data_IF_677737603079
#
_entry.id   IF_677737603079
#
_cell.length_a   1.000
_cell.length_b   1.000
_cell.length_c   1.000
_cell.angle_alpha   90.00
_cell.angle_beta   90.00
_cell.angle_gamma   90.00
#
_symmetry.space_group_name_H-M   'P 1'
#
loop_
_entity.id
_entity.type
_entity.pdbx_description
1 polymer ?
#
# COMPACT_ATOMS: atom_id res chain seq x y z
N UNK A 1 6.98 18.88 19.66
CA UNK A 1 6.64 19.42 18.59
C UNK A 1 7.66 18.88 17.44
N UNK A 2 7.43 18.24 16.48
CA UNK A 2 8.08 17.71 15.71
C UNK A 2 8.63 18.41 13.95
N UNK A 3 9.34 19.46 14.64
CA UNK A 3 9.91 20.61 13.48
C UNK A 3 10.13 19.58 12.28
N UNK A 4 10.86 18.72 12.36
CA UNK A 4 10.98 18.18 10.62
C UNK A 4 10.10 17.70 9.92
N UNK A 5 9.11 17.10 11.03
CA UNK A 5 7.53 16.95 10.23
C UNK A 5 7.01 18.00 9.53
N UNK A 6 7.09 19.14 9.88
CA UNK A 6 6.64 20.59 10.28
C UNK A 6 6.78 20.94 9.31
N UNK A 7 8.44 21.15 8.97
CA UNK A 7 9.19 21.85 7.54
C UNK A 7 8.73 20.54 6.81
N UNK A 8 8.76 19.23 6.52
CA UNK A 8 8.42 19.15 5.86
C UNK A 8 7.41 19.31 5.01
N UNK A 9 5.84 18.95 5.28
CA UNK A 9 4.95 19.44 5.26
C UNK A 9 4.71 20.97 4.60
N UNK A 10 4.94 21.57 5.34
CA UNK A 10 5.43 23.33 4.83
C UNK A 10 5.62 23.44 3.56
N UNK A 11 6.55 22.60 3.02
CA UNK A 11 7.30 22.71 2.17
C UNK A 11 6.95 22.22 0.61
N UNK A 12 6.87 20.88 0.92
CA UNK A 12 6.43 19.94 0.29
C UNK A 12 4.98 19.89 -0.30
N UNK A 13 3.78 20.76 0.37
CA UNK A 13 2.32 20.70 0.11
C UNK A 13 1.62 22.25 0.51
N UNK A 14 1.08 22.93 -0.47
CA UNK A 14 0.65 23.75 -0.39
C UNK A 14 -0.38 24.51 0.50
N UNK A 15 -1.08 22.73 0.87
CA UNK A 15 -2.07 22.91 1.96
C UNK A 15 -1.13 22.43 3.86
N UNK A 16 0.22 22.58 3.79
CA UNK A 16 0.86 22.08 4.68
C UNK A 16 0.21 22.17 5.93
N UNK A 17 0.02 23.58 6.19
CA UNK A 17 -0.85 23.94 7.51
C UNK A 17 -2.26 23.04 8.08
N UNK A 18 -3.20 22.57 6.81
CA UNK A 18 -4.54 22.05 7.09
C UNK A 18 -3.74 20.58 7.62
N UNK A 19 -2.61 19.78 6.50
CA UNK A 19 -2.09 19.03 6.88
C UNK A 19 -1.69 18.75 8.18
N UNK A 20 -0.72 19.44 8.92
CA UNK A 20 -0.50 19.95 10.14
C UNK A 20 -1.84 19.34 11.22
N UNK A 21 -2.93 20.81 11.05
CA UNK A 21 -3.84 20.43 11.73
C UNK A 21 -4.80 19.04 12.22
N UNK A 22 -4.51 18.55 10.58
CA UNK A 22 -5.37 17.12 10.67
C UNK A 22 -4.54 16.38 11.47
N UNK A 23 -3.25 16.52 11.08
CA UNK A 23 -2.65 15.15 12.52
C UNK A 23 -2.60 15.50 13.50
N UNK A 24 -3.09 16.70 14.32
CA UNK A 24 -3.36 16.85 15.55
C UNK A 24 -4.69 16.39 16.23
N UNK A 25 -5.70 16.73 15.21
CA UNK A 25 -6.77 16.25 15.44
C UNK A 25 -6.93 14.61 15.43
N UNK A 26 -5.96 13.93 14.95
CA UNK A 26 -6.13 12.60 14.65
C UNK A 26 -6.66 11.97 13.48
N UNK A 27 -6.79 12.76 12.63
CA UNK A 27 -6.99 12.79 11.32
C UNK A 27 -7.90 13.46 10.55
N UNK A 28 -8.56 14.12 11.20
CA UNK A 28 -9.83 14.85 11.44
C UNK A 28 -9.42 16.73 11.33
N UNK A 29 -10.22 17.59 11.11
CA UNK A 29 -10.05 19.08 11.18
C UNK A 29 -10.53 19.33 12.06
N UNK A 30 -10.34 20.50 12.71
CA UNK A 30 -10.49 21.38 14.07
C UNK A 30 -12.13 21.39 14.23
N UNK A 31 -12.98 20.90 12.87
CA UNK A 31 -14.63 21.30 12.84
C UNK A 31 -15.34 19.78 12.63
N UNK A 32 -14.08 18.57 12.86
CA UNK A 32 -14.57 17.06 12.98
C UNK A 32 -15.04 16.89 11.14
N UNK A 33 -14.52 17.97 10.58
CA UNK A 33 -14.55 17.18 8.96
C UNK A 33 -13.18 16.56 8.40
N UNK A 34 -12.81 15.37 7.69
CA UNK A 34 -11.60 14.97 7.44
C UNK A 34 -10.78 16.02 6.74
N UNK A 35 -9.64 16.05 6.53
CA UNK A 35 -8.99 16.11 5.70
C UNK A 35 -9.10 15.35 4.08
N UNK A 36 -9.93 16.19 2.88
CA UNK A 36 -10.08 15.89 2.24
C UNK A 36 -9.48 15.82 0.94
N UNK A 37 -8.30 16.17 0.90
CA UNK A 37 -7.09 16.80 -0.04
C UNK A 37 -5.79 16.84 0.90
N UNK A 38 -4.44 16.23 -0.14
CA UNK A 38 -3.10 16.69 -0.24
C UNK A 38 -3.01 18.00 -1.47
N UNK A 39 -2.90 18.90 -1.51
CA UNK A 39 -2.23 19.58 -2.74
C UNK A 39 -0.66 19.95 -2.74
N UNK A 40 -0.22 19.31 -4.02
CA UNK A 40 0.94 19.39 -3.93
C UNK A 40 1.75 20.75 -4.25
N UNK A 41 2.87 21.33 -4.24
CA UNK A 41 4.05 22.60 -4.65
C UNK A 41 3.26 22.48 -6.48
N UNK A 42 3.63 21.82 -7.09
CA UNK A 42 2.94 22.06 -8.26
C UNK A 42 1.38 22.08 -8.60
N UNK A 43 0.53 22.22 -7.93
CA UNK A 43 -0.77 22.11 -7.66
C UNK A 43 -1.22 20.64 -8.17
N UNK A 44 -1.02 19.64 -8.19
CA UNK A 44 -1.63 18.32 -8.17
C UNK A 44 -2.17 18.63 -6.81
N UNK A 45 -3.73 17.95 -7.20
CA UNK A 45 -4.38 17.33 -6.05
C UNK A 45 -4.57 15.66 -5.64
N UNK A 46 -4.65 15.26 -4.40
CA UNK A 46 -4.30 13.98 -4.00
C UNK A 46 -5.96 14.15 -3.02
N UNK A 47 -6.57 12.99 -3.57
CA UNK A 47 -8.12 12.89 -2.37
C UNK A 47 -8.43 11.46 -2.20
N UNK A 48 -8.92 11.62 -1.48
CA UNK A 48 -9.33 10.23 -0.68
C UNK A 48 -10.74 10.16 -0.39
N UNK A 49 -11.92 9.12 -0.31
CA UNK A 49 -13.19 8.90 0.53
C UNK A 49 -13.73 10.20 1.61
N UNK A 50 -14.69 10.67 1.33
CA UNK A 50 -14.48 11.89 2.47
C UNK A 50 -15.27 11.19 4.07
N UNK A 51 -15.30 10.28 3.91
CA UNK A 51 -16.01 9.57 5.32
C UNK A 51 -14.21 9.30 5.93
N UNK A 52 -13.07 9.58 5.55
CA UNK A 52 -11.84 8.72 5.58
C UNK A 52 -11.16 9.83 6.65
N UNK A 53 -10.59 9.62 7.91
CA UNK A 53 -10.01 9.94 8.55
C UNK A 53 -8.73 9.31 8.17
N UNK A 54 -7.24 9.98 8.79
CA UNK A 54 -5.67 9.08 8.60
C UNK A 54 -5.04 9.26 7.07
N UNK A 55 -5.58 10.36 6.35
CA UNK A 55 -4.97 10.54 4.81
C UNK A 55 -3.35 10.99 5.51
N UNK A 56 -3.30 12.05 6.04
CA UNK A 56 -2.37 12.81 6.69
C UNK A 56 -1.48 12.03 7.19
N UNK A 57 -1.96 10.67 7.93
CA UNK A 57 -1.47 9.93 8.61
C UNK A 57 -0.40 9.15 7.48
N UNK A 58 -1.66 8.64 6.18
CA UNK A 58 -0.89 7.59 5.71
C UNK A 58 0.42 8.31 4.98
N UNK A 59 0.35 9.83 4.33
CA UNK A 59 1.37 10.47 4.12
C UNK A 59 1.98 10.62 4.62
N UNK A 60 1.99 11.05 6.17
CA UNK A 60 3.61 10.95 6.83
C UNK A 60 4.07 9.19 6.73
N UNK A 61 3.66 8.56 6.83
CA UNK A 61 4.29 7.18 7.04
C UNK A 61 4.99 7.02 5.93
N UNK A 62 4.11 7.06 4.99
CA UNK A 62 4.63 6.51 3.63
C UNK A 62 6.05 7.63 3.03
N UNK A 63 5.69 9.28 3.15
CA UNK A 63 6.22 10.36 2.21
C UNK A 63 7.75 10.41 3.51
N UNK A 64 7.18 10.94 4.53
CA UNK A 64 8.25 11.63 5.65
C UNK A 64 8.96 10.21 6.02
N UNK A 65 8.15 9.08 7.06
CA UNK A 65 8.97 8.10 7.44
C UNK A 65 9.58 7.11 6.73
N UNK A 66 8.72 7.05 5.70
CA UNK A 66 9.05 5.92 4.49
C UNK A 66 9.68 5.20 4.87
N UNK A 67 8.21 3.95 5.58
CA UNK A 67 8.47 2.82 5.95
C UNK A 67 8.43 1.55 5.38
N UNK A 68 8.46 1.74 4.20
CA UNK A 68 8.67 0.80 3.05
C UNK A 68 9.98 0.63 2.80
N UNK A 69 11.10 2.13 2.94
CA UNK A 69 11.94 2.03 2.04
C UNK A 69 13.16 2.80 2.58
N UNK A 70 12.73 3.43 4.06
CA UNK A 70 13.62 3.74 4.96
C UNK A 70 15.01 2.96 5.24
N UNK A 71 16.40 3.55 5.36
CA UNK A 71 17.61 3.28 5.72
C UNK A 71 17.81 2.84 4.52
N UNK A 72 17.48 2.79 3.43
CA UNK A 72 17.92 2.62 1.64
C UNK A 72 17.79 1.05 1.82
N UNK A 73 16.58 0.76 2.45
CA UNK A 73 16.20 -0.62 2.24
C UNK A 73 15.89 -0.97 0.82
N UNK A 74 15.50 -0.07 0.46
CA UNK A 74 14.56 -0.10 -1.68
C UNK A 74 14.98 1.45 -1.66
N UNK A 75 15.79 1.81 -2.83
CA UNK A 75 15.14 3.08 -3.86
C UNK A 75 15.40 2.44 -5.20
N UNK A 76 14.19 2.78 -5.94
CA UNK A 76 14.14 2.10 -7.11
C UNK A 76 15.13 3.40 -8.24
N UNK A 77 15.60 1.51 -8.77
CA UNK A 77 16.08 1.98 -10.23
C UNK A 77 15.60 2.22 -11.92
N UNK A 78 16.48 2.62 -13.06
CA UNK A 78 15.47 2.43 -13.52
C UNK A 78 15.64 1.09 -14.50
N UNK A 79 14.55 0.55 -15.07
CA UNK A 79 14.15 -0.93 -15.31
C UNK A 79 13.55 -1.63 -14.06
N UNK A 80 13.30 -1.08 -12.92
CA UNK A 80 12.76 -1.94 -11.70
C UNK A 80 11.41 -1.98 -11.91
N UNK A 81 10.31 -3.09 -11.57
CA UNK A 81 9.39 -3.11 -11.77
C UNK A 81 8.88 -3.36 -10.23
N UNK A 82 8.07 -2.47 -10.00
CA UNK A 82 7.43 -2.78 -8.12
C UNK A 82 5.98 -2.59 -8.68
N UNK A 83 5.86 -4.14 -7.61
CA UNK A 83 4.19 -4.09 -7.24
C UNK A 83 3.64 -3.37 -6.00
N UNK A 84 2.74 -3.12 -5.92
CA UNK A 84 1.41 -2.42 -5.15
C UNK A 84 0.66 -3.08 -4.83
N UNK A 85 0.34 -4.09 -3.80
CA UNK A 85 -0.80 -4.96 -3.68
C UNK A 85 -1.67 -4.31 -2.68
N UNK A 86 -2.83 -4.05 -2.34
CA UNK A 86 -3.49 -3.10 -1.74
C UNK A 86 -2.91 -1.69 -2.05
N UNK A 87 -3.42 -0.94 -2.67
CA UNK A 87 -2.72 0.37 -3.72
C UNK A 87 -3.23 1.38 -2.76
N UNK A 88 -4.49 1.49 -1.95
CA UNK A 88 -5.48 1.96 -1.56
C UNK A 88 -6.03 3.55 -2.73
N UNK A 89 -5.51 4.51 -2.35
CA UNK A 89 -5.79 5.92 -3.46
C UNK A 89 -4.16 6.66 -3.63
N UNK A 90 -2.99 5.57 -3.56
CA UNK A 90 -2.47 5.50 -4.91
C UNK A 90 -1.00 6.29 -3.89
N UNK A 91 -0.68 6.50 -2.54
CA UNK A 91 -0.04 7.36 -1.91
C UNK A 91 1.70 6.15 -1.98
N UNK A 92 1.42 5.45 -1.91
CA UNK A 92 2.73 4.45 -2.14
C UNK A 92 3.62 4.78 -3.84
N UNK A 93 2.09 3.94 -4.30
CA UNK A 93 2.45 4.05 -5.94
C UNK A 93 3.10 5.40 -6.49
N UNK A 94 2.78 6.23 -6.08
CA UNK A 94 3.01 7.97 -6.76
C UNK A 94 4.29 8.32 -5.77
N UNK A 95 4.58 7.49 -4.97
CA UNK A 95 5.71 8.00 -4.15
C UNK A 95 7.14 7.39 -5.01
N UNK A 96 7.25 5.82 -4.93
CA UNK A 96 7.77 5.15 -6.06
C UNK A 96 8.17 5.78 -7.36
N UNK A 97 6.61 6.10 -8.39
CA UNK A 97 6.99 6.39 -9.14
C UNK A 97 7.87 7.57 -9.61
N UNK A 98 7.28 8.61 -8.83
CA UNK A 98 8.10 9.80 -8.55
C UNK A 98 9.37 10.47 -8.11
N UNK A 99 10.04 8.77 -7.46
CA UNK A 99 11.70 9.17 -7.10
C UNK A 99 12.31 9.04 -8.62
N UNK A 100 11.77 7.68 -9.34
CA UNK A 100 12.58 7.41 -10.93
C UNK A 100 11.14 7.01 -12.18
N UNK A 101 11.14 8.19 -12.55
CA UNK A 101 10.18 7.90 -13.86
C UNK A 101 10.81 6.25 -14.68
N UNK A 102 11.67 6.13 -14.81
CA UNK A 102 12.10 5.22 -15.30
C UNK A 102 11.80 3.09 -14.91
N UNK A 103 11.48 3.67 -13.43
CA UNK A 103 10.93 2.28 -13.12
C UNK A 103 9.40 1.79 -13.55
N UNK A 104 8.75 1.11 -13.29
CA UNK A 104 7.69 0.76 -13.40
C UNK A 104 7.00 0.62 -12.36
N UNK A 105 5.18 0.89 -12.04
CA UNK A 105 5.00 0.30 -10.79
C UNK A 105 3.43 0.01 -11.41
N UNK A 106 3.38 -1.76 -11.16
CA UNK A 106 1.77 -2.37 -11.54
C UNK A 106 1.13 -2.40 -10.11
N UNK A 107 -0.05 -1.35 -9.90
CA UNK A 107 -0.76 -1.28 -8.57
C UNK A 107 -2.29 -2.29 -9.16
N UNK A 108 -2.14 -2.84 -7.55
CA UNK A 108 -4.11 -3.52 -7.80
C UNK A 108 -4.15 -3.17 -5.91
N UNK A 109 -5.41 -2.65 -6.76
CA UNK A 109 -6.57 -2.19 -5.76
C UNK A 109 -7.91 -2.49 -5.89
N UNK A 110 -8.42 -3.15 -5.04
CA UNK A 110 -10.20 -4.17 -5.51
C UNK A 110 -11.24 -3.08 -5.22
N UNK A 111 -11.19 -2.19 -4.17
CA UNK A 111 -11.84 -1.63 -3.45
C UNK A 111 -12.54 -0.24 -4.41
N UNK A 112 -13.08 0.64 -3.62
CA UNK A 112 -13.81 2.08 -4.37
C UNK A 112 -12.69 3.19 -4.63
N UNK A 113 -11.69 2.21 -3.32
CA UNK A 113 -10.36 3.44 -3.69
C UNK A 113 -9.31 3.54 -4.64
N UNK A 114 -9.89 2.28 -5.55
CA UNK A 114 -9.71 2.42 -7.22
C UNK A 114 -9.81 4.05 -7.85
N UNK A 115 -11.09 4.11 -7.88
CA UNK A 115 -11.40 5.08 -8.65
C UNK A 115 -10.55 6.79 -8.24
N UNK A 116 -10.34 6.34 -6.89
CA UNK A 116 -9.78 7.82 -6.03
C UNK A 116 -7.92 7.33 -6.65
N UNK A 117 -7.53 6.27 -7.02
CA UNK A 117 -6.12 5.87 -6.97
C UNK A 117 -6.38 6.55 -8.69
N UNK A 118 -7.03 6.04 -9.62
CA UNK A 118 -7.07 6.55 -11.62
C UNK A 118 -6.74 7.69 -11.09
N UNK A 119 -7.68 9.05 -10.09
CA UNK A 119 -7.66 10.28 -10.20
C UNK A 119 -6.55 10.66 -9.69
N UNK A 120 -5.84 10.26 -9.10
CA UNK A 120 -4.97 11.16 -8.27
C UNK A 120 -2.97 10.65 -9.11
N UNK A 121 -3.42 9.79 -9.69
CA UNK A 121 -2.19 9.17 -11.12
C UNK A 121 -2.52 10.26 -11.97
N UNK A 122 -3.55 10.42 -12.46
CA UNK A 122 -3.73 11.17 -13.42
C UNK A 122 -3.74 12.51 -12.99
N UNK A 123 -3.70 12.78 -11.95
CA UNK A 123 -3.55 14.55 -11.05
C UNK A 123 -2.20 14.93 -11.39
N UNK A 124 -1.18 13.91 -10.79
CA UNK A 124 0.15 13.53 -10.33
C UNK A 124 0.94 13.82 -12.25
N UNK A 125 0.14 13.40 -13.06
CA UNK A 125 0.79 12.88 -14.43
C UNK A 125 2.33 11.55 -14.68
N UNK A 126 1.51 10.83 -13.83
CA UNK A 126 2.32 9.61 -13.61
C UNK A 126 2.01 9.08 -14.82
N UNK A 127 2.70 8.18 -15.72
CA UNK A 127 2.90 7.57 -16.75
C UNK A 127 3.59 6.11 -17.06
N UNK A 128 4.13 6.20 -15.51
CA UNK A 128 4.78 4.55 -15.29
C UNK A 128 4.12 3.87 -14.08
N UNK A 129 2.96 4.11 -13.99
CA UNK A 129 2.08 3.57 -13.53
C UNK A 129 0.79 2.46 -14.19
N UNK A 130 0.87 1.24 -13.85
CA UNK A 130 0.08 0.31 -14.09
C UNK A 130 -0.92 0.19 -13.09
N UNK A 131 -2.38 0.47 -13.90
CA UNK A 131 -3.92 -0.02 -12.54
C UNK A 131 -4.10 -1.70 -12.77
N UNK A 132 -4.38 -2.35 -11.81
CA UNK A 132 -5.86 -3.02 -11.90
C UNK A 132 -6.76 -3.17 -10.61
N UNK A 133 -7.88 -2.89 -11.08
CA UNK A 133 -9.04 -3.36 -10.35
C UNK A 133 -9.33 -4.33 -9.74
N UNK A 134 -8.56 -5.27 -9.20
CA UNK A 134 -8.40 -6.86 -8.82
C UNK A 134 -8.18 -7.22 -7.26
N UNK A 135 -7.87 -7.74 -6.84
CA UNK A 135 -7.92 -8.43 -5.05
C UNK A 135 -6.86 -9.49 -5.31
N UNK A 136 -5.92 -9.33 -4.73
CA UNK A 136 -4.91 -10.75 -4.96
C UNK A 136 -5.01 -11.54 -3.36
N UNK A 137 -5.01 -12.86 -3.83
CA UNK A 137 -5.50 -13.68 -2.76
C UNK A 137 -4.91 -15.11 -3.42
N UNK A 138 -5.08 -16.24 -3.05
CA UNK A 138 -4.99 -17.89 -3.22
C UNK A 138 -5.24 -18.21 -4.09
N UNK A 139 -6.25 -17.75 -4.89
CA UNK A 139 -6.55 -18.50 -6.04
C UNK A 139 -7.79 -17.95 -7.08
N UNK A 140 -7.72 -18.12 -8.18
CA UNK A 140 -8.69 -17.18 -9.18
C UNK A 140 -10.34 -17.29 -8.41
N UNK A 141 -10.92 -16.54 -7.88
CA UNK A 141 -12.17 -16.10 -7.87
C UNK A 141 -12.99 -14.68 -7.73
N UNK A 142 -13.94 -14.84 -6.64
CA UNK A 142 -14.38 -13.45 -6.44
C UNK A 142 -14.42 -13.29 -5.12
N UNK A 143 -13.98 -11.78 -4.97
CA UNK A 143 -14.41 -11.84 -3.24
C UNK A 143 -15.38 -10.49 -3.05
N UNK A 144 -16.30 -10.26 -1.81
CA UNK A 144 -16.77 -9.62 -1.85
C UNK A 144 -16.07 -7.89 -0.81
N UNK A 145 -15.48 -6.76 -1.59
CA UNK A 145 -15.00 -6.11 -0.62
C UNK A 145 -16.10 -5.23 0.07
N UNK A 146 -16.13 -5.32 1.63
CA UNK A 146 -17.25 -4.71 2.68
C UNK A 146 -16.37 -3.15 2.84
N UNK A 147 -17.47 -2.00 2.48
CA UNK A 147 -17.02 -0.89 2.97
C UNK A 147 -17.11 -0.86 4.40
N UNK A 148 -16.14 -0.48 4.82
CA UNK A 148 -16.24 0.36 6.48
C UNK A 148 -16.47 1.42 6.46
N UNK A 149 -17.80 1.93 7.38
CA UNK A 149 -18.31 3.26 7.87
C UNK A 149 -17.47 4.13 8.43
N UNK A 150 -15.95 3.63 8.66
CA UNK A 150 -15.28 4.68 9.48
C UNK A 150 -14.14 5.14 8.80
N UNK A 151 -13.00 3.84 8.21
CA UNK A 151 -11.90 4.02 7.58
C UNK A 151 -11.60 3.22 6.28
N UNK A 152 -11.42 3.57 5.08
CA UNK A 152 -11.36 2.54 4.03
C UNK A 152 -9.95 1.95 3.91
N UNK A 153 -9.55 2.59 4.69
CA UNK A 153 -7.69 1.73 5.35
C UNK A 153 -8.19 0.42 5.61
N UNK A 154 -9.75 -0.06 6.07
CA UNK A 154 -10.13 -1.15 6.73
C UNK A 154 -10.97 -2.16 5.64
N UNK A 155 -10.74 -1.58 4.22
CA UNK A 155 -11.85 -2.60 3.49
C UNK A 155 -11.07 -3.86 3.23
N UNK A 156 -11.99 -4.55 3.40
CA UNK A 156 -11.63 -6.37 3.81
C UNK A 156 -12.23 -7.06 2.73
N UNK A 157 -11.45 -8.11 1.54
CA UNK A 157 -12.46 -9.06 1.38
C UNK A 157 -12.78 -10.22 1.81
N UNK A 158 -13.91 -10.38 1.69
CA UNK A 158 -14.44 -11.24 2.50
C UNK A 158 -15.42 -12.38 1.15
N UNK A 159 -15.44 -14.23 1.37
CA UNK A 159 -15.84 -14.57 0.63
C UNK A 159 -17.45 -14.90 0.24
N UNK A 160 -17.93 -14.52 0.99
CA UNK A 160 -19.47 -14.15 1.01
C UNK A 160 -20.41 -12.53 0.83
N UNK A 161 -20.87 -12.97 0.24
CA UNK A 161 -21.59 -11.57 0.02
C UNK A 161 -22.49 -10.93 1.12
N UNK A 162 -21.84 -9.51 1.48
CA UNK A 162 -23.02 -8.84 2.66
C UNK A 162 -23.91 -7.82 1.71
N UNK A 163 -24.45 -7.20 2.72
CA UNK A 163 -25.81 -6.10 2.17
C UNK A 163 -24.75 -5.08 1.43
N UNK A 164 -23.58 -4.48 1.72
CA UNK A 164 -23.14 -2.85 1.48
C UNK A 164 -21.85 -3.92 0.74
N UNK A 165 -21.54 -4.78 0.12
CA UNK A 165 -20.48 -5.08 -0.16
C UNK A 165 -20.37 -5.19 -1.93
N UNK A 166 -19.09 -4.90 -2.33
CA UNK A 166 -18.89 -5.03 -4.04
C UNK A 166 -18.05 -6.22 -4.52
N UNK A 167 -18.52 -7.28 -5.34
CA UNK A 167 -18.12 -8.18 -6.05
C UNK A 167 -16.77 -7.50 -6.81
N UNK A 168 -15.61 -8.30 -6.87
CA UNK A 168 -14.13 -8.26 -7.29
C UNK A 168 -13.63 -9.33 -7.60
N UNK A 169 -12.84 -9.22 -8.99
CA UNK A 169 -12.42 -10.02 -9.33
C UNK A 169 -11.02 -10.55 -8.66
N UNK A 170 -10.98 -11.78 -8.26
CA UNK A 170 -9.68 -12.38 -7.50
C UNK A 170 -8.60 -12.83 -8.07
N UNK A 171 -7.15 -12.76 -8.41
CA UNK A 171 -6.31 -13.32 -8.65
C UNK A 171 -5.36 -14.08 -8.41
N UNK A 172 -4.29 -15.00 -8.24
CA UNK A 172 -3.54 -15.78 -7.73
C UNK A 172 -1.86 -14.38 -8.02
N UNK A 173 -0.82 -14.70 -7.02
CA UNK A 173 0.09 -14.46 -7.17
C UNK A 173 0.69 -14.40 -8.34
N UNK A 174 1.30 -15.83 -8.80
CA UNK A 174 1.72 -15.63 -9.95
C UNK A 174 1.21 -15.25 -11.24
N UNK A 175 -0.30 -14.96 -11.60
CA UNK A 175 -0.59 -13.90 -12.29
C UNK A 175 -0.55 -12.73 -12.59
N UNK A 176 -0.41 -11.83 -10.67
CA UNK A 176 -0.08 -10.82 -10.41
C UNK A 176 1.82 -10.58 -11.48
N UNK A 177 2.11 -11.29 -10.85
CA UNK A 177 3.81 -11.53 -11.30
C UNK A 177 3.92 -11.68 -13.40
N UNK A 178 2.82 -12.53 -13.44
CA UNK A 178 2.52 -12.41 -15.00
C UNK A 178 2.44 -11.01 -16.08
N UNK A 179 1.54 -10.33 -14.87
CA UNK A 179 1.30 -8.89 -15.64
C UNK A 179 2.41 -7.87 -15.05
N UNK A 180 3.07 -8.17 -14.62
CA UNK A 180 4.50 -7.96 -14.38
C UNK A 180 5.65 -7.69 -15.69
N UNK A 181 5.16 -8.80 -16.56
CA UNK A 181 5.77 -9.04 -17.57
C UNK A 181 7.45 -8.80 -17.73
N UNK A 182 8.28 -9.53 -16.41
CA UNK A 182 9.44 -9.39 -16.49
C UNK A 182 10.00 -10.55 -15.49
N UNK A 183 10.80 -10.90 -15.97
CA UNK A 183 11.44 -12.43 -14.41
C UNK A 183 11.48 -11.96 -13.71
N UNK A 184 12.20 -10.61 -13.14
CA UNK A 184 11.92 -10.21 -11.97
C UNK A 184 11.56 -8.69 -11.15
N UNK A 185 10.93 -8.99 -10.20
CA UNK A 185 10.58 -7.73 -9.09
C UNK A 185 11.34 -7.68 -8.26
N UNK A 186 11.78 -5.88 -8.15
CA UNK A 186 12.62 -5.60 -7.35
C UNK A 186 11.61 -5.07 -6.42
N UNK A 187 10.85 -4.45 -5.72
CA UNK A 187 9.82 -4.84 -4.85
C UNK A 187 8.31 -5.01 -4.93
N UNK A 188 8.33 -5.89 -4.21
CA UNK A 188 6.63 -6.00 -3.99
C UNK A 188 6.10 -5.21 -2.28
N UNK A 189 5.33 -4.64 -2.64
CA UNK A 189 4.54 -4.32 -1.24
C UNK A 189 3.44 -5.01 -1.38
N UNK A 190 2.85 -5.78 -0.27
CA UNK A 190 1.60 -6.35 0.51
C UNK A 190 1.04 -5.76 1.25
N UNK A 191 -0.17 -5.23 1.42
CA UNK A 191 -0.61 -4.53 2.83
C UNK A 191 -2.27 -4.82 2.32
N UNK A 192 -3.09 -5.66 2.41
CA UNK A 192 -4.20 -6.55 1.81
C UNK A 192 -5.33 -6.48 2.93
N UNK A 193 -4.90 -6.09 4.72
CA UNK A 193 -5.39 -6.41 5.67
C UNK A 193 -6.23 -7.72 5.66
N UNK A 194 -5.23 -8.67 6.07
CA UNK A 194 -5.67 -9.74 6.66
C UNK A 194 -5.43 -10.68 5.61
N UNK A 195 -5.28 -10.73 4.10
CA UNK A 195 -5.47 -11.38 3.41
C UNK A 195 -3.66 -11.91 2.62
N UNK A 196 -3.16 -11.37 3.94
CA UNK A 196 -1.55 -11.64 3.82
C UNK A 196 -0.87 -13.33 3.25
N UNK A 197 -1.74 -13.80 4.30
CA UNK A 197 -1.74 -15.33 4.51
C UNK A 197 -1.98 -16.27 3.55
N UNK A 198 -3.39 -15.65 3.12
CA UNK A 198 -3.96 -16.65 2.14
C UNK A 198 -3.02 -16.62 0.76
N UNK A 199 -2.43 -15.33 0.19
CA UNK A 199 -1.45 -15.09 -0.78
C UNK A 199 -0.34 -16.06 -0.56
N UNK A 200 0.20 -15.63 0.55
CA UNK A 200 1.48 -16.46 1.01
C UNK A 200 1.62 -18.33 0.98
N UNK A 201 0.37 -18.71 1.19
CA UNK A 201 0.51 -20.36 1.48
C UNK A 201 0.26 -20.64 0.06
N UNK A 202 0.08 -20.02 -0.83
CA UNK A 202 -0.21 -20.41 -2.41
C UNK A 202 1.01 -20.05 -3.10
N UNK A 203 2.23 -19.27 -2.55
CA UNK A 203 3.09 -19.34 -2.92
C UNK A 203 4.06 -20.70 -3.54
N UNK A 204 4.91 -20.33 -4.60
CA UNK A 204 5.76 -21.99 -4.83
C UNK A 204 7.41 -21.12 -4.21
N UNK A 205 8.10 -21.80 -4.00
CA UNK A 205 9.74 -21.42 -3.82
C UNK A 205 10.15 -20.68 -5.18
N UNK A 206 10.23 -21.38 -6.38
CA UNK A 206 10.31 -20.57 -7.62
C UNK A 206 9.41 -19.16 -7.47
N UNK A 207 8.33 -18.73 -7.40
CA UNK A 207 7.82 -17.78 -7.68
C UNK A 207 8.75 -16.24 -6.49
N UNK A 208 8.84 -17.15 -4.96
CA UNK A 208 9.05 -16.10 -4.21
C UNK A 208 10.95 -15.79 -4.70
N UNK A 209 11.68 -16.54 -5.64
CA UNK A 209 12.99 -16.16 -5.88
C UNK A 209 12.98 -14.94 -7.25
N UNK A 210 11.96 -14.73 -7.68
CA UNK A 210 11.49 -14.18 -8.69
C UNK A 210 11.06 -12.31 -8.01
N UNK A 211 11.57 -12.25 -6.60
CA UNK A 211 10.91 -11.30 -5.31
C UNK A 211 12.28 -11.32 -4.96
N UNK A 212 13.26 -9.53 -5.22
CA UNK A 212 13.95 -9.32 -4.26
C UNK A 212 13.94 -8.73 -3.14
N UNK A 213 12.59 -7.70 -2.69
CA UNK A 213 12.40 -7.84 -1.53
C UNK A 213 11.17 -7.45 -1.24
N UNK A 214 10.08 -7.52 0.07
CA UNK A 214 9.10 -7.86 0.04
C UNK A 214 8.75 -6.31 1.14
N UNK A 215 7.96 -5.75 1.22
CA UNK A 215 7.19 -4.99 2.25
C UNK A 215 5.93 -5.67 2.46
N UNK A 216 5.58 -6.09 4.11
CA UNK A 216 4.54 -6.96 3.96
C UNK A 216 3.71 -5.96 5.36
N UNK A 217 2.96 -5.38 5.00
CA UNK A 217 1.85 -5.17 6.31
C UNK A 217 1.33 -6.49 7.12
N UNK A 218 1.66 -6.82 8.36
CA UNK A 218 0.99 -8.04 8.64
C UNK A 218 -0.14 -7.76 9.59
N UNK A 219 -0.96 -8.61 10.02
CA UNK A 219 -2.20 -7.90 10.48
C UNK A 219 -2.55 -9.29 11.37
N UNK A 220 -1.83 -9.73 12.35
CA UNK A 220 -1.55 -10.22 13.37
C UNK A 220 -3.24 -10.16 14.27
N UNK A 221 -3.65 -8.76 14.57
CA UNK A 221 -5.43 -8.47 15.26
C UNK A 221 -6.09 -9.06 14.46
N UNK A 222 -6.14 -9.23 13.35
CA UNK A 222 -7.41 -9.65 12.41
C UNK A 222 -7.49 -11.50 12.00
N UNK A 223 -5.79 -11.86 11.36
CA UNK A 223 -5.41 -13.34 11.39
C UNK A 223 -4.36 -13.49 12.25
N UNK A 224 -4.78 -13.69 13.46
CA UNK A 224 -3.83 -14.56 14.52
C UNK A 224 -2.85 -15.74 14.32
N UNK A 225 -1.36 -15.46 14.78
CA UNK A 225 -0.51 -16.33 13.42
C UNK A 225 -0.07 -15.59 12.18
N UNK A 226 -0.85 -14.78 11.55
CA UNK A 226 -0.17 -13.97 10.06
C UNK A 226 1.28 -13.87 10.04
N UNK A 227 2.08 -13.32 11.02
CA UNK A 227 3.64 -12.90 11.28
C UNK A 227 4.47 -13.85 11.59
N UNK A 228 4.04 -14.89 12.58
CA UNK A 228 4.86 -16.59 12.17
C UNK A 228 4.81 -16.97 10.75
N UNK A 229 3.27 -17.01 10.36
CA UNK A 229 3.35 -17.57 9.41
C UNK A 229 3.99 -17.13 8.12
N UNK A 230 3.90 -16.37 7.94
CA UNK A 230 4.92 -15.10 6.87
C UNK A 230 6.67 -15.28 6.98
N UNK A 231 6.94 -15.46 8.54
CA UNK A 231 8.37 -16.02 8.41
C UNK A 231 9.01 -17.19 7.86
N UNK A 232 8.12 -18.54 8.19
CA UNK A 232 7.84 -19.33 7.44
C UNK A 232 7.72 -19.80 5.96
N UNK A 233 7.27 -18.89 5.90
CA UNK A 233 6.79 -19.56 4.03
C UNK A 233 8.61 -18.24 3.76
N UNK A 234 8.73 -17.48 4.31
CA UNK A 234 9.76 -16.55 3.33
C UNK A 234 11.08 -17.16 3.77
N UNK A 235 11.58 -17.12 5.36
CA UNK A 235 12.54 -17.34 5.65
C UNK A 235 13.72 -18.45 4.92
N UNK A 236 13.33 -19.26 3.83
CA UNK A 236 13.86 -20.44 3.42
C UNK A 236 14.58 -19.81 2.18
N UNK A 237 14.25 -18.78 2.00
CA UNK A 237 14.61 -18.02 0.94
C UNK A 237 15.20 -16.28 0.76
N UNK A 238 14.99 -15.67 1.71
CA UNK A 238 14.71 -14.04 2.30
C UNK A 238 15.54 -14.01 3.66
N UNK A 239 16.18 -13.12 3.88
CA UNK A 239 16.77 -12.55 5.46
C UNK A 239 15.63 -11.71 5.70
N UNK A 240 14.99 -11.71 6.90
CA UNK A 240 13.78 -10.79 7.82
C UNK A 240 13.93 -9.83 8.39
N UNK A 241 13.14 -8.74 8.36
CA UNK A 241 13.33 -7.93 9.41
C UNK A 241 11.87 -7.47 9.92
N UNK A 242 11.57 -7.68 11.53
CA UNK A 242 9.93 -7.09 11.58
C UNK A 242 9.87 -5.91 12.51
N UNK A 243 9.73 -4.85 12.45
CA UNK A 243 9.10 -4.39 12.89
C UNK A 243 7.61 -3.78 13.57
N UNK A 244 7.07 -3.93 14.77
CA UNK A 244 5.72 -4.90 15.22
C UNK A 244 5.55 -3.21 15.51
N UNK A 245 4.32 -3.22 15.66
CA UNK A 245 3.64 -1.66 16.66
C UNK A 245 2.38 -2.87 18.07
N UNK A 246 2.32 -1.49 18.79
CA UNK A 246 1.55 -2.03 19.51
C UNK A 246 0.18 -2.84 19.47
N UNK A 247 -0.47 -2.91 18.31
CA UNK A 247 -1.38 -3.30 18.15
C UNK A 247 -2.13 -4.64 17.47
N UNK A 248 -0.93 -4.98 17.74
CA UNK A 248 -0.96 -6.66 16.48
C UNK A 248 -0.72 -6.33 15.05
N UNK A 249 -0.63 -5.23 14.57
CA UNK A 249 0.05 -5.44 13.23
C UNK A 249 1.43 -5.05 13.37
N UNK A 250 2.21 -5.06 11.90
CA UNK A 250 3.12 -4.32 11.56
C UNK A 250 4.26 -4.59 10.31
N UNK A 251 5.35 -3.67 10.00
CA UNK A 251 5.81 -3.87 8.99
C UNK A 251 7.13 -5.23 8.80
N UNK A 252 6.82 -6.18 7.89
CA UNK A 252 8.29 -7.37 7.75
C UNK A 252 8.61 -6.65 6.51
N UNK A 253 10.05 -6.79 6.35
CA UNK A 253 10.42 -6.28 5.59
C UNK A 253 11.67 -7.62 4.58
N UNK A 254 11.60 -8.09 3.93
CA UNK A 254 12.87 -9.24 3.20
C UNK A 254 13.03 -9.26 2.25
N UNK A 255 14.34 -9.42 2.03
CA UNK A 255 15.67 -9.42 1.05
C UNK A 255 15.75 -11.01 0.70
N UNK A 256 16.17 -10.99 -0.59
CA UNK A 256 16.67 -12.43 -1.26
C UNK A 256 18.03 -12.63 -0.70
N UNK A 257 17.80 -14.11 -0.03
CA UNK A 257 19.36 -14.05 0.13
C UNK A 257 20.32 -14.28 -0.79
N UNK A 258 21.56 -13.65 -0.34
CA UNK A 258 22.75 -14.33 -1.75
C UNK A 258 23.68 -15.51 -1.58
#
# INVERSE_FOLDING_TARGET
>A
MNLPLYFFLLTRFRNGWSLIQNLRHGGWLADGAPCAEIVMMNGARLTHPPQMGGFAGSLVELWFEKCYTKNSFFEPKDGDVVIDCGAHVGLFSIFIARRNPACRVVAFEPSENFDYLQRNIAAVGAKNIELHRLAVGREHGWVHMVHSTGRSIDNRAEAAPKADSTAVKMIPLPEVLAMAKTGRIAFFKMDIEGSEIDVMNAVTRETLLRIERFGIEYHDNLVPGALKRLQEVLSPTHELRVEPTPHGHGLLTAWLKT
#
